data_IF_826324968717
#
_entry.id   IF_826324968717
#
_cell.length_a   1.000
_cell.length_b   1.000
_cell.length_c   1.000
_cell.angle_alpha   90.00
_cell.angle_beta   90.00
_cell.angle_gamma   90.00
#
_symmetry.space_group_name_H-M   'P 1'
#
loop_
_entity.id
_entity.type
_entity.pdbx_description
1 polymer ?
#
# COMPACT_ATOMS: atom_id res chain seq x y z
N UNK A 1 -22.12 -13.68 -50.11
CA UNK A 1 -22.69 -13.49 -48.77
C UNK A 1 -22.12 -14.29 -48.12
N UNK A 2 -21.47 -15.03 -47.80
CA UNK A 2 -21.41 -16.21 -46.79
C UNK A 2 -20.80 -16.33 -45.74
N UNK A 3 -19.37 -15.25 -45.65
CA UNK A 3 -18.40 -15.37 -44.59
C UNK A 3 -19.32 -14.96 -43.58
N UNK A 4 -20.43 -13.64 -43.62
CA UNK A 4 -20.67 -13.38 -42.23
C UNK A 4 -22.16 -14.86 -41.83
N UNK A 5 -22.96 -15.46 -43.07
CA UNK A 5 -23.74 -16.40 -42.44
C UNK A 5 -22.59 -17.83 -41.90
N UNK A 6 -21.36 -18.13 -42.22
CA UNK A 6 -20.52 -19.06 -42.01
C UNK A 6 -20.05 -18.85 -40.33
N UNK A 7 -19.81 -17.29 -39.88
CA UNK A 7 -19.53 -17.12 -38.45
C UNK A 7 -20.70 -17.02 -37.87
N UNK A 8 -21.60 -16.83 -38.56
CA UNK A 8 -22.70 -16.73 -37.20
C UNK A 8 -23.55 -18.15 -37.08
N UNK A 9 -23.19 -18.78 -37.92
CA UNK A 9 -23.10 -20.74 -38.14
C UNK A 9 -21.99 -21.06 -36.60
N UNK A 10 -21.37 -20.82 -36.85
CA UNK A 10 -20.08 -20.93 -35.70
C UNK A 10 -20.48 -20.71 -34.70
N UNK A 11 -20.87 -19.05 -34.64
CA UNK A 11 -20.88 -18.69 -33.27
C UNK A 11 -22.64 -19.21 -32.20
N UNK A 12 -23.23 -20.25 -33.89
CA UNK A 12 -24.66 -20.62 -33.11
C UNK A 12 -24.78 -21.51 -31.79
N UNK A 13 -24.94 -20.72 -30.72
CA UNK A 13 -25.24 -21.04 -29.55
C UNK A 13 -26.20 -22.48 -29.38
N UNK A 14 -26.01 -23.84 -30.07
CA UNK A 14 -27.28 -24.69 -29.43
C UNK A 14 -28.00 -24.32 -28.14
N UNK A 15 -29.54 -24.28 -28.74
CA UNK A 15 -30.68 -24.22 -27.27
C UNK A 15 -30.92 -25.63 -26.48
N UNK A 16 -30.81 -26.74 -28.00
CA UNK A 16 -31.22 -28.01 -27.44
C UNK A 16 -30.64 -28.45 -25.82
N UNK A 17 -31.62 -28.84 -25.14
CA UNK A 17 -31.44 -29.20 -23.89
C UNK A 17 -30.11 -30.53 -23.83
N UNK A 18 -28.98 -29.89 -23.89
CA UNK A 18 -27.66 -31.06 -23.44
C UNK A 18 -28.40 -32.13 -22.81
N UNK A 19 -28.52 -33.43 -23.20
CA UNK A 19 -28.49 -34.40 -22.27
C UNK A 19 -26.88 -35.30 -22.14
N UNK A 20 -26.82 -34.88 -20.86
CA UNK A 20 -25.77 -35.61 -20.05
C UNK A 20 -24.67 -35.16 -19.88
N UNK A 21 -25.18 -33.71 -19.49
CA UNK A 21 -23.36 -33.07 -18.92
C UNK A 21 -23.08 -33.40 -17.91
N UNK A 22 -21.80 -34.30 -18.22
CA UNK A 22 -20.53 -34.96 -17.58
C UNK A 22 -19.92 -33.46 -16.22
N UNK A 23 -20.56 -33.45 -15.48
CA UNK A 23 -19.93 -32.37 -14.29
C UNK A 23 -18.46 -32.85 -14.35
N UNK A 24 -18.37 -34.07 -14.23
CA UNK A 24 -17.05 -34.95 -13.75
C UNK A 24 -15.95 -34.27 -14.90
N UNK A 25 -15.98 -34.44 -15.73
CA UNK A 25 -15.03 -34.26 -16.83
C UNK A 25 -15.05 -32.68 -17.20
N UNK A 26 -16.33 -31.66 -16.80
CA UNK A 26 -15.98 -30.03 -16.85
C UNK A 26 -15.40 -29.83 -15.83
N UNK A 27 -15.59 -30.39 -14.39
CA UNK A 27 -14.89 -30.04 -12.89
C UNK A 27 -13.36 -30.26 -13.27
N UNK A 28 -12.50 -31.43 -14.07
CA UNK A 28 -11.57 -31.88 -14.29
C UNK A 28 -10.99 -31.33 -15.45
N UNK A 29 -11.44 -30.87 -16.58
CA UNK A 29 -11.42 -29.26 -17.49
C UNK A 29 -10.68 -28.11 -16.56
N UNK A 30 -11.78 -27.56 -15.63
CA UNK A 30 -11.67 -26.24 -15.30
C UNK A 30 -10.33 -26.12 -14.45
N UNK A 31 -10.52 -27.28 -13.66
CA UNK A 31 -8.99 -28.44 -12.70
C UNK A 31 -7.72 -27.61 -13.35
N UNK A 32 -7.48 -28.38 -14.65
CA UNK A 32 -6.76 -28.91 -15.56
C UNK A 32 -6.02 -27.01 -15.99
N UNK A 33 -7.24 -26.50 -16.59
CA UNK A 33 -7.28 -25.06 -16.87
C UNK A 33 -6.79 -24.10 -16.33
N UNK A 34 -7.12 -24.06 -14.51
CA UNK A 34 -6.67 -23.90 -12.98
C UNK A 34 -4.77 -24.27 -13.21
N UNK A 35 -5.03 -25.11 -13.57
CA UNK A 35 -3.09 -25.26 -12.76
C UNK A 35 -2.53 -24.45 -14.31
N UNK A 36 -2.78 -24.83 -15.08
CA UNK A 36 -2.24 -24.16 -16.61
C UNK A 36 -2.18 -22.54 -16.18
N UNK A 37 -3.15 -21.81 -15.70
CA UNK A 37 -3.33 -20.35 -15.44
C UNK A 37 -2.46 -20.75 -13.84
N UNK A 38 -2.35 -20.88 -12.95
CA UNK A 38 -1.76 -20.96 -12.07
C UNK A 38 0.11 -20.99 -12.28
N UNK A 39 0.04 -22.20 -13.41
CA UNK A 39 1.28 -22.23 -13.71
C UNK A 39 2.60 -21.01 -14.98
N UNK A 40 1.56 -20.36 -14.93
CA UNK A 40 1.75 -18.61 -16.01
C UNK A 40 0.95 -17.82 -15.04
N UNK A 41 1.70 -17.33 -13.99
CA UNK A 41 0.53 -16.42 -13.24
C UNK A 41 0.59 -14.86 -13.91
N UNK A 42 -0.02 -14.02 -14.52
CA UNK A 42 -0.41 -13.01 -14.92
C UNK A 42 0.32 -11.79 -14.55
N UNK A 43 1.43 -11.45 -15.68
CA UNK A 43 2.46 -10.76 -15.26
C UNK A 43 1.84 -9.09 -14.67
N UNK A 44 0.89 -8.88 -14.26
CA UNK A 44 0.27 -7.79 -14.13
C UNK A 44 0.02 -8.21 -12.72
N UNK A 45 -0.45 -9.46 -11.77
CA UNK A 45 -0.80 -10.25 -10.90
C UNK A 45 1.03 -9.96 -9.94
N UNK A 46 1.95 -10.14 -10.79
CA UNK A 46 3.35 -10.53 -10.40
C UNK A 46 3.44 -9.38 -9.99
N UNK A 47 3.44 -8.24 -10.78
CA UNK A 47 3.53 -6.43 -10.77
C UNK A 47 2.73 -6.31 -9.15
N UNK A 48 1.59 -6.21 -9.53
CA UNK A 48 1.24 -5.99 -8.08
C UNK A 48 1.59 -6.79 -6.49
N UNK A 49 2.44 -7.83 -6.85
CA UNK A 49 2.54 -8.96 -5.87
C UNK A 49 3.95 -8.04 -5.52
N UNK A 50 4.65 -7.91 -6.12
CA UNK A 50 5.78 -7.10 -6.17
C UNK A 50 5.87 -5.53 -5.57
N UNK A 51 5.20 -4.77 -6.08
CA UNK A 51 4.42 -3.50 -5.68
C UNK A 51 4.38 -3.69 -3.95
N UNK A 52 3.36 -4.71 -4.05
CA UNK A 52 3.11 -4.87 -1.87
C UNK A 52 4.19 -5.27 -1.52
N UNK A 53 5.05 -6.22 -1.79
CA UNK A 53 6.15 -6.42 -1.06
C UNK A 53 7.15 -5.17 -0.93
N UNK A 54 7.38 -4.63 -2.06
CA UNK A 54 8.27 -3.02 -2.10
C UNK A 54 7.87 -2.12 -1.23
N UNK A 55 6.11 -1.61 -1.05
CA UNK A 55 5.59 -0.52 0.49
C UNK A 55 6.40 -1.88 1.64
N UNK A 56 5.76 -2.94 1.88
CA UNK A 56 6.08 -3.53 3.32
C UNK A 56 7.81 -3.41 3.53
N UNK A 57 8.49 -3.33 2.50
CA UNK A 57 9.79 -2.86 3.42
C UNK A 57 9.97 -1.14 3.40
N UNK A 58 9.64 -0.74 2.38
CA UNK A 58 9.27 0.67 2.54
C UNK A 58 9.01 1.26 4.35
N UNK A 59 7.61 0.54 4.24
CA UNK A 59 6.87 1.39 5.59
C UNK A 59 8.22 0.79 6.98
N UNK A 60 8.23 -0.60 6.60
CA UNK A 60 9.41 -0.90 7.78
C UNK A 60 10.48 -0.05 7.83
N UNK A 61 11.20 0.25 6.80
CA UNK A 61 12.41 0.81 6.75
C UNK A 61 12.25 2.28 7.59
N UNK A 62 10.70 3.36 6.84
CA UNK A 62 10.35 4.09 7.21
C UNK A 62 10.32 4.37 9.39
N UNK A 63 9.42 3.05 9.47
CA UNK A 63 9.56 2.61 10.91
C UNK A 63 10.64 2.42 12.18
N UNK A 64 11.62 2.08 10.90
CA UNK A 64 13.04 1.92 11.97
C UNK A 64 14.08 3.25 11.93
N UNK A 65 13.38 4.16 11.05
CA UNK A 65 14.52 5.78 11.43
C UNK A 65 14.46 5.88 13.05
N UNK A 66 15.63 6.45 13.59
CA UNK A 66 15.70 6.80 14.39
C UNK A 66 14.69 7.99 14.93
N UNK A 67 14.25 9.02 14.30
CA UNK A 67 13.73 10.42 14.48
C UNK A 67 12.10 9.64 14.39
N UNK A 68 11.77 8.29 13.89
CA UNK A 68 10.09 8.17 13.22
C UNK A 68 9.16 8.20 14.68
N UNK A 69 10.07 7.68 15.96
CA UNK A 69 9.18 7.95 17.07
C UNK A 69 8.59 9.61 17.31
N UNK A 70 9.51 10.53 17.13
CA UNK A 70 9.69 12.06 17.42
C UNK A 70 8.43 12.37 16.64
N UNK A 71 8.98 12.43 15.56
CA UNK A 71 7.59 12.87 14.32
C UNK A 71 6.04 12.07 15.08
N UNK A 72 5.76 10.88 15.07
CA UNK A 72 4.42 10.77 15.85
C UNK A 72 4.38 11.21 17.59
N UNK A 73 5.83 11.39 18.02
CA UNK A 73 4.86 11.95 19.28
C UNK A 73 4.53 13.47 19.09
N UNK A 74 5.21 14.40 18.22
CA UNK A 74 4.83 15.80 17.68
C UNK A 74 3.39 15.80 16.68
N UNK A 75 2.96 14.90 15.90
CA UNK A 75 2.21 14.94 15.27
C UNK A 75 0.52 14.36 16.52
N UNK A 76 1.08 13.85 17.54
CA UNK A 76 0.21 13.61 18.81
C UNK A 76 -0.32 14.75 19.45
N UNK A 77 0.67 15.70 19.95
CA UNK A 77 0.54 16.62 20.45
C UNK A 77 -0.25 17.63 19.71
N UNK A 78 -0.52 17.09 18.29
CA UNK A 78 -0.98 18.84 17.87
C UNK A 78 -2.43 19.13 18.32
N UNK A 79 -3.14 20.34 18.41
CA UNK A 79 -3.84 20.77 18.87
C UNK A 79 -5.05 20.25 17.54
N UNK A 80 -6.48 19.46 18.23
CA UNK A 80 -7.50 19.16 17.62
C UNK A 80 -8.10 20.40 16.79
N UNK A 81 -8.39 21.21 17.45
CA UNK A 81 -8.82 22.77 17.04
C UNK A 81 -7.76 23.65 15.62
N UNK A 82 -7.98 23.72 14.47
CA UNK A 82 -6.76 24.90 13.87
C UNK A 82 -6.58 26.02 14.60
N UNK A 83 -5.55 25.78 15.73
CA UNK A 83 -5.29 27.22 15.98
C UNK A 83 -4.17 27.77 14.78
N UNK A 84 -4.21 29.08 15.00
CA UNK A 84 -3.09 29.22 13.78
C UNK A 84 -1.99 29.38 14.00
N UNK A 85 -1.48 29.14 12.45
CA UNK A 85 0.20 28.52 12.31
C UNK A 85 0.41 27.37 12.89
N UNK A 86 0.17 26.00 13.22
CA UNK A 86 0.39 25.42 13.48
C UNK A 86 0.71 24.26 12.56
N UNK A 87 1.72 23.80 11.77
CA UNK A 87 1.81 23.23 10.90
C UNK A 87 1.65 21.91 10.83
N UNK A 88 0.95 20.73 10.57
CA UNK A 88 0.92 19.74 10.50
C UNK A 88 2.34 18.81 10.13
N UNK A 89 2.65 17.66 11.15
CA UNK A 89 3.92 17.17 11.18
C UNK A 89 4.13 15.98 9.99
N UNK A 90 4.63 16.39 9.15
CA UNK A 90 4.14 15.93 7.87
C UNK A 90 4.78 14.86 7.42
N UNK A 91 6.03 14.46 8.19
CA UNK A 91 6.82 13.20 8.45
C UNK A 91 6.09 12.50 9.36
N UNK A 92 5.84 13.16 10.73
CA UNK A 92 4.88 11.75 11.37
C UNK A 92 3.46 11.54 10.75
N UNK A 93 2.91 11.95 10.07
CA UNK A 93 1.73 11.73 9.22
C UNK A 93 2.44 10.21 7.97
N UNK A 94 3.66 10.60 7.83
CA UNK A 94 4.19 9.21 7.28
C UNK A 94 4.39 8.18 7.63
N UNK A 95 5.04 8.26 9.08
CA UNK A 95 5.49 7.17 9.95
C UNK A 95 3.62 6.42 10.14
N UNK A 96 3.27 7.35 11.15
CA UNK A 96 1.97 6.65 11.35
C UNK A 96 0.90 6.15 10.31
N UNK A 97 1.18 6.30 8.79
CA UNK A 97 0.84 5.95 7.77
C UNK A 97 1.54 4.72 7.38
N UNK A 98 2.88 4.41 7.73
CA UNK A 98 3.29 3.23 7.18
C UNK A 98 3.00 2.31 8.37
N UNK A 99 3.10 2.55 9.94
CA UNK A 99 2.53 1.45 10.54
C UNK A 99 0.95 1.26 10.44
N UNK A 100 -0.22 2.33 10.34
CA UNK A 100 -1.08 1.30 9.98
C UNK A 100 -1.02 0.65 8.91
N UNK A 101 -0.30 0.91 7.50
CA UNK A 101 -0.72 -0.07 6.76
C UNK A 101 0.34 -1.52 7.21
N UNK A 102 1.06 -1.48 7.78
CA UNK A 102 1.85 -3.09 8.66
C UNK A 102 1.04 -3.77 9.27
N UNK A 103 -0.53 -2.80 10.45
CA UNK A 103 -1.46 -3.62 10.97
C UNK A 103 -2.43 -3.57 10.52
N UNK A 104 -1.88 -3.80 9.10
CA UNK A 104 -3.40 -4.11 8.15
C UNK A 104 -4.39 -3.06 8.03
N UNK A 105 -4.20 -1.47 8.59
CA UNK A 105 -5.45 -0.61 8.23
C UNK A 105 -5.35 0.33 6.94
N UNK A 106 -5.41 -0.53 5.72
CA UNK A 106 -5.27 0.07 4.65
C UNK A 106 -6.09 1.46 3.79
N UNK A 107 -6.79 1.55 4.56
CA UNK A 107 -7.96 3.00 4.06
C UNK A 107 -7.06 4.08 4.81
N UNK A 108 -6.94 3.74 6.29
CA UNK A 108 -6.16 4.74 6.45
C UNK A 108 -5.28 4.55 6.52
N UNK A 109 -3.92 3.84 6.08
CA UNK A 109 -2.83 4.29 5.64
C UNK A 109 -2.57 5.30 4.29
N UNK A 110 -4.14 4.86 3.45
CA UNK A 110 -4.14 6.07 1.88
C UNK A 110 -4.12 6.97 2.66
N UNK A 111 -5.21 7.68 3.56
CA UNK A 111 -5.71 8.75 3.88
C UNK A 111 -4.76 9.59 4.58
N UNK A 112 -3.41 8.49 5.48
CA UNK A 112 -2.56 9.60 5.58
C UNK A 112 -1.36 10.31 5.28
N UNK A 113 -1.24 8.92 4.39
CA UNK A 113 -0.53 9.37 3.05
C UNK A 113 -0.93 10.10 1.82
N UNK A 114 -1.98 10.34 1.57
CA UNK A 114 -2.37 11.49 1.03
C UNK A 114 -2.75 12.84 1.36
N UNK A 115 -2.60 12.99 2.94
CA UNK A 115 -2.45 14.20 3.58
C UNK A 115 -0.94 14.46 3.99
N UNK A 116 0.46 13.49 3.97
CA UNK A 116 1.52 14.00 3.54
C UNK A 116 1.99 13.85 2.44
N UNK A 117 1.47 13.55 1.53
CA UNK A 117 1.54 13.97 -0.21
C UNK A 117 1.08 15.14 -0.45
N UNK A 118 -0.27 15.64 0.36
CA UNK A 118 -0.64 17.19 -0.32
C UNK A 118 0.27 18.38 0.07
N UNK A 119 0.87 17.96 1.44
CA UNK A 119 1.90 18.64 1.88
C UNK A 119 3.23 18.98 1.59
N UNK A 120 3.34 17.95 0.55
CA UNK A 120 4.81 17.85 -0.54
C UNK A 120 5.86 16.98 0.32
N UNK A 121 5.07 15.61 0.99
CA UNK A 121 5.81 14.84 1.07
C UNK A 121 6.39 13.61 0.36
N UNK A 122 7.28 13.84 -0.52
CA UNK A 122 7.71 12.75 -1.57
C UNK A 122 7.55 11.28 -1.01
N UNK A 123 7.93 11.05 -0.13
CA UNK A 123 8.10 9.39 0.43
C UNK A 123 6.75 9.13 0.85
N UNK A 124 5.31 9.85 0.87
CA UNK A 124 4.40 9.82 0.78
C UNK A 124 3.71 9.30 -0.10
N UNK A 125 3.90 10.24 -1.12
CA UNK A 125 3.25 10.15 -2.63
C UNK A 125 4.29 8.50 -3.29
N UNK A 126 5.24 8.28 -3.03
CA UNK A 126 6.01 7.11 -3.57
C UNK A 126 5.05 5.75 -3.19
N UNK A 127 4.74 6.14 -1.81
CA UNK A 127 4.12 4.90 -0.73
C UNK A 127 2.99 4.90 -1.24
N UNK A 128 2.26 5.85 -1.89
CA UNK A 128 0.92 6.04 -2.53
C UNK A 128 0.94 5.10 -4.21
N UNK A 129 2.09 5.38 -4.58
CA UNK A 129 2.53 4.99 -6.26
C UNK A 129 2.06 3.52 -5.73
N UNK A 130 3.10 2.89 -4.73
CA UNK A 130 3.27 1.18 -4.62
C UNK A 130 2.28 0.61 -4.27
N UNK A 131 1.12 1.23 -3.46
CA UNK A 131 -0.13 1.02 -3.07
C UNK A 131 -0.90 0.74 -3.84
N UNK A 132 -1.38 1.85 -5.15
CA UNK A 132 -2.25 1.59 -6.16
C UNK A 132 -1.88 1.23 -6.95
N UNK A 133 0.19 0.80 -7.32
CA UNK A 133 0.33 -0.39 -7.82
C UNK A 133 0.34 -1.76 -7.30
N UNK A 134 -0.21 -2.06 -6.36
CA UNK A 134 -0.41 -3.35 -5.93
C UNK A 134 -2.11 -3.49 -5.59
N UNK A 135 -2.77 -2.64 -5.89
CA UNK A 135 -4.15 -2.58 -6.22
C UNK A 135 -4.41 -2.55 -7.77
N UNK A 136 -3.14 -2.92 -8.53
CA UNK A 136 -3.36 -2.58 -10.04
C UNK A 136 -3.76 -1.62 -10.47
N UNK A 137 -4.13 -0.43 -9.73
CA UNK A 137 -4.58 0.93 -10.31
C UNK A 137 -3.50 1.64 -10.77
N UNK A 138 -3.38 1.08 -12.30
CA UNK A 138 -2.24 1.70 -13.00
C UNK A 138 -2.42 3.25 -13.42
N UNK A 139 -3.65 4.06 -13.19
CA UNK A 139 -3.97 5.04 -13.36
C UNK A 139 -3.47 6.17 -12.55
N UNK A 140 -3.97 5.64 -10.88
CA UNK A 140 -3.59 6.71 -9.95
C UNK A 140 -1.96 6.48 -9.72
N UNK A 141 -2.09 5.63 -9.89
CA UNK A 141 -0.14 4.68 -9.61
C UNK A 141 1.04 5.91 -10.34
N UNK A 142 0.45 6.17 -11.39
CA UNK A 142 1.40 6.99 -12.07
C UNK A 142 1.14 8.42 -12.23
N UNK A 143 -0.10 9.22 -11.53
CA UNK A 143 -0.05 9.74 -11.02
C UNK A 143 0.74 10.39 -9.82
N UNK A 144 0.61 9.61 -8.80
CA UNK A 144 1.42 10.08 -7.41
C UNK A 144 3.04 9.96 -8.43
N UNK A 145 3.07 9.27 -9.29
CA UNK A 145 4.75 8.79 -9.69
C UNK A 145 4.89 10.08 -9.96
N UNK A 146 3.75 10.65 -11.19
CA UNK A 146 4.24 12.17 -11.19
C UNK A 146 4.48 13.35 -10.45
N UNK A 147 3.55 13.16 -9.36
CA UNK A 147 3.83 14.00 -7.90
C UNK A 147 5.53 13.87 -7.57
N UNK A 148 5.97 12.84 -7.08
CA UNK A 148 7.34 12.41 -6.86
C UNK A 148 8.02 12.97 -7.67
N UNK A 149 7.87 13.07 -9.28
CA UNK A 149 8.74 13.39 -10.45
C UNK A 149 9.19 14.63 -10.85
N UNK A 150 7.81 15.39 -11.09
CA UNK A 150 7.09 16.72 -11.33
C UNK A 150 7.34 17.98 -9.89
N UNK A 151 7.73 17.48 -8.28
CA UNK A 151 7.68 18.34 -7.92
C UNK A 151 9.07 19.64 -7.91
N UNK A 152 9.65 19.64 -8.94
CA UNK A 152 10.81 20.31 -9.71
C UNK A 152 10.44 21.53 -9.64
N UNK A 153 9.58 22.67 -9.05
CA UNK A 153 10.04 24.20 -9.25
C UNK A 153 10.90 24.37 -8.07
N UNK A 154 11.70 23.91 -7.44
CA UNK A 154 12.38 24.11 -6.26
C UNK A 154 13.33 23.29 -5.41
N UNK A 155 14.04 22.30 -5.76
CA UNK A 155 14.99 21.77 -5.66
C UNK A 155 16.17 21.79 -6.37
N UNK A 156 17.59 22.16 -6.34
CA UNK A 156 18.55 21.52 -7.34
C UNK A 156 18.87 20.24 -6.60
N UNK A 157 18.91 19.22 -7.18
CA UNK A 157 18.47 18.06 -7.20
C UNK A 157 19.35 17.22 -5.96
N UNK A 158 19.37 16.23 -5.69
CA UNK A 158 18.83 14.87 -6.03
C UNK A 158 17.87 13.63 -6.28
N UNK A 159 16.20 14.21 -6.90
CA UNK A 159 15.54 13.10 -6.74
C UNK A 159 15.53 11.80 -7.44
N UNK A 160 16.36 11.80 -8.24
CA UNK A 160 16.96 10.26 -8.88
C UNK A 160 17.57 9.35 -7.61
N UNK A 161 18.27 10.69 -7.04
CA UNK A 161 19.15 9.71 -5.96
C UNK A 161 18.24 9.22 -4.48
N UNK A 162 16.88 9.87 -4.16
CA UNK A 162 16.37 9.56 -2.92
C UNK A 162 15.17 8.35 -3.61
N UNK A 163 14.91 8.54 -4.99
CA UNK A 163 14.20 7.00 -5.14
C UNK A 163 15.06 6.19 -5.25
N UNK A 164 16.31 6.50 -5.96
CA UNK A 164 17.48 5.49 -6.19
C UNK A 164 17.95 4.76 -4.69
N UNK A 165 18.09 5.54 -3.55
CA UNK A 165 18.20 4.74 -2.31
C UNK A 165 17.03 3.99 -1.70
N UNK A 166 16.17 4.46 -1.94
CA UNK A 166 14.99 3.74 -1.34
C UNK A 166 14.94 2.35 -2.04
N UNK A 167 14.74 2.28 -3.56
CA UNK A 167 14.94 1.25 -4.42
C UNK A 167 16.02 0.51 -3.94
N UNK A 168 17.30 1.20 -3.78
CA UNK A 168 18.67 0.64 -3.48
C UNK A 168 18.18 -0.80 -1.53
N UNK A 169 17.63 0.52 -0.77
CA UNK A 169 17.06 -0.14 0.31
C UNK A 169 16.41 -0.90 0.18
N UNK A 170 15.17 -1.10 -0.57
CA UNK A 170 14.31 -1.94 -1.10
C UNK A 170 14.89 -3.37 -1.66
N UNK A 171 15.72 -3.32 -2.52
CA UNK A 171 16.51 -4.48 -2.70
C UNK A 171 17.29 -5.07 -2.02
N UNK A 172 18.03 -4.28 -1.15
CA UNK A 172 19.19 -4.60 -0.33
C UNK A 172 18.84 -5.69 0.84
N UNK A 173 17.78 -5.42 1.68
CA UNK A 173 16.87 -5.80 2.18
C UNK A 173 16.33 -6.83 2.00
N UNK A 174 15.66 -6.84 0.38
CA UNK A 174 15.21 -8.06 -0.04
C UNK A 174 16.44 -9.20 -0.28
N UNK A 175 17.30 -8.92 -0.25
CA UNK A 175 18.67 -9.50 -0.99
C UNK A 175 19.32 -10.30 0.59
N UNK A 176 19.28 -9.25 1.29
CA UNK A 176 20.10 -9.93 2.51
C UNK A 176 19.30 -10.39 3.27
N UNK A 177 17.66 -10.49 2.89
CA UNK A 177 16.73 -11.61 3.37
C UNK A 177 16.06 -11.01 5.16
N UNK A 178 16.85 -9.50 5.50
CA UNK A 178 17.19 -9.34 6.75
C UNK A 178 16.19 -8.58 7.05
N UNK A 179 15.71 -9.35 8.57
CA UNK A 179 14.75 -9.32 9.42
C UNK A 179 14.88 -8.01 10.43
N UNK A 180 15.87 -6.82 10.01
CA UNK A 180 16.70 -5.95 10.86
C UNK A 180 15.71 -4.86 10.53
N UNK A 181 14.27 -4.81 9.85
CA UNK A 181 13.03 -3.91 10.22
C UNK A 181 12.28 -4.65 10.60
N UNK A 182 11.98 -4.89 12.14
CA UNK A 182 11.44 -5.41 12.86
C UNK A 182 10.03 -5.21 12.42
N UNK A 183 8.96 -6.28 12.10
CA UNK A 183 7.65 -5.97 12.38
C UNK A 183 6.86 -5.39 13.30
N UNK A 184 5.76 -4.45 13.43
CA UNK A 184 5.01 -3.80 14.56
C UNK A 184 4.90 -5.25 15.52
N UNK A 185 5.76 -4.78 16.50
CA UNK A 185 4.97 -5.81 17.65
C UNK A 185 4.15 -5.46 18.08
N UNK A 186 3.17 -6.70 18.71
CA UNK A 186 1.61 -6.64 18.95
C UNK A 186 1.69 -6.02 20.26
N UNK A 187 2.11 -5.33 20.77
CA UNK A 187 2.00 -3.97 21.79
C UNK A 187 1.41 -2.58 20.84
N UNK A 188 2.15 -2.37 19.76
CA UNK A 188 1.48 -1.25 19.10
C UNK A 188 0.15 -1.79 17.92
N UNK A 189 0.15 -2.76 17.25
CA UNK A 189 -0.84 -3.27 16.49
C UNK A 189 -2.05 -3.70 17.54
N UNK A 190 -2.34 -3.73 18.63
CA UNK A 190 -2.54 -3.44 20.11
C UNK A 190 -3.54 -1.92 19.95
N UNK A 191 -2.79 -1.24 20.01
CA UNK A 191 -2.35 0.44 20.19
C UNK A 191 -3.82 0.68 19.29
N UNK A 192 -3.12 0.39 18.38
CA UNK A 192 -3.66 0.77 16.67
C UNK A 192 -5.50 0.06 16.30
N UNK A 193 -5.50 -0.62 16.95
CA UNK A 193 -6.29 -1.70 17.05
C UNK A 193 -7.58 -0.92 18.31
N UNK A 194 -7.24 -0.34 18.99
CA UNK A 194 -7.72 0.40 20.15
C UNK A 194 -8.41 1.69 19.37
N UNK A 195 -7.24 2.22 19.06
CA UNK A 195 -7.91 3.85 18.17
C UNK A 195 -8.59 3.54 16.81
N UNK A 196 -8.59 2.42 16.34
CA UNK A 196 -9.71 1.91 15.21
C UNK A 196 -10.93 2.31 16.15
N UNK A 197 -11.04 1.33 17.17
CA UNK A 197 -12.12 0.84 17.66
C UNK A 197 -12.84 2.19 18.51
N UNK A 198 -11.87 2.97 18.97
CA UNK A 198 -12.09 4.34 20.18
C UNK A 198 -13.18 5.17 19.95
N UNK A 199 -13.83 5.31 18.55
CA UNK A 199 -15.01 6.31 18.06
C UNK A 199 -15.87 5.59 17.95
N UNK A 200 -16.91 5.46 18.35
CA UNK A 200 -18.37 4.26 17.72
C UNK A 200 -18.81 4.83 16.72
N UNK A 201 -18.59 6.09 16.26
CA UNK A 201 -19.48 7.08 15.20
C UNK A 201 -18.95 6.64 13.90
N UNK A 202 -19.60 5.33 12.63
CA UNK A 202 -18.96 5.45 11.55
C UNK A 202 -17.73 6.21 10.69
N UNK A 203 -16.73 6.28 11.43
CA UNK A 203 -15.85 6.67 10.61
C UNK A 203 -14.25 5.69 10.51
N UNK A 204 -14.51 5.31 9.08
CA UNK A 204 -13.46 3.50 8.95
C UNK A 204 -11.74 4.31 8.91
N UNK A 205 -11.69 6.05 9.22
CA UNK A 205 -10.10 6.24 9.26
C UNK A 205 -10.07 6.36 10.97
N UNK A 206 -8.81 5.54 11.01
CA UNK A 206 -8.27 5.79 12.10
C UNK A 206 -7.50 7.14 12.55
N UNK A 207 -8.04 7.63 13.36
CA UNK A 207 -7.65 8.96 13.60
C UNK A 207 -6.07 9.71 14.22
N UNK A 208 -5.97 10.70 14.73
CA UNK A 208 -4.42 11.07 14.86
C UNK A 208 -3.96 10.07 16.41
N UNK A 209 -2.58 9.46 16.01
CA UNK A 209 -1.98 9.16 17.34
C UNK A 209 -2.34 10.05 18.13
N UNK A 210 -2.23 8.96 19.77
CA UNK A 210 -2.44 9.28 20.75
C UNK A 210 -1.02 9.32 21.56
N UNK A 211 -0.51 10.12 22.96
CA UNK A 211 0.44 9.90 23.64
C UNK A 211 1.32 8.41 23.78
N UNK A 212 0.36 7.49 23.96
CA UNK A 212 0.44 5.97 24.10
C UNK A 212 0.91 5.24 23.06
N UNK A 213 0.72 5.66 21.82
CA UNK A 213 0.91 5.01 20.93
C UNK A 213 2.62 5.37 20.61
N UNK A 214 3.17 7.32 20.32
CA UNK A 214 4.31 7.38 20.52
C UNK A 214 5.10 7.00 21.42
N UNK A 215 4.75 6.82 22.84
CA UNK A 215 5.76 5.87 23.72
C UNK A 215 6.16 4.42 23.35
N UNK A 216 5.12 3.70 23.03
CA UNK A 216 5.40 2.49 22.57
C UNK A 216 5.85 2.43 21.64
N UNK A 217 6.25 3.54 20.21
CA UNK A 217 6.75 3.65 19.08
C UNK A 217 8.65 3.80 19.86
N UNK A 218 8.81 4.41 20.84
CA UNK A 218 9.94 4.50 21.26
C UNK A 218 10.76 3.86 22.05
N UNK A 219 9.58 3.39 22.48
CA UNK A 219 10.40 1.46 22.77
C UNK A 219 10.66 0.64 21.71
N UNK A 220 9.92 1.11 20.65
CA UNK A 220 10.37 -0.16 19.30
C UNK A 220 11.62 0.65 18.67
N UNK A 221 11.79 1.74 18.41
CA UNK A 221 13.19 2.27 17.95
C UNK A 221 14.11 1.65 18.74
N UNK A 222 13.93 1.78 19.72
CA UNK A 222 15.69 1.73 20.84
C UNK A 222 15.99 0.35 21.32
N UNK A 223 15.05 -0.91 20.18
CA UNK A 223 15.52 -2.59 20.33
C UNK A 223 16.07 -2.77 19.35
#
# INVERSE_FOLDING_TARGET
MTAIDDLLADARIPTTRREGFDVGAALRRLAADAAAAAAKPNPDMVRAAQAGQRLSVVCRWILNKPDAADHVDRLAQEPETPADDGHLDVDGALVFACLLYLTEHRESAQFWWQLAAGAGHRAAAYCLHLHHLALGEVREARHWLHEVTDDVLDSEAPDSAFLATLEAVAMYVRRTGSSLAGAPTGGLEMEVDRLATAKADSCIIVQRPGRRLADLMHDFTRR
#
